data_IF_979165607285
#
_entry.id   IF_979165607285
#
_cell.length_a   1.000
_cell.length_b   1.000
_cell.length_c   1.000
_cell.angle_alpha   90.00
_cell.angle_beta   90.00
_cell.angle_gamma   90.00
#
_symmetry.space_group_name_H-M   'P 1'
#
loop_
_entity.id
_entity.type
_entity.pdbx_description
1 polymer ?
#
# COMPACT_ATOMS: atom_id res chain seq x y z
N UNK A 1 17.72 18.35 -22.40
CA UNK A 1 16.67 18.87 -21.51
C UNK A 1 17.56 17.30 -20.74
N UNK A 2 18.08 17.11 -20.56
CA UNK A 2 18.72 15.51 -19.81
C UNK A 2 18.26 15.84 -18.48
N UNK A 3 17.41 14.85 -18.02
CA UNK A 3 16.80 14.77 -16.68
C UNK A 3 18.44 14.08 -16.16
N UNK A 4 18.84 14.82 -14.87
CA UNK A 4 19.61 14.23 -14.25
C UNK A 4 19.48 12.99 -13.40
N UNK A 5 20.32 12.04 -13.56
CA UNK A 5 20.06 10.66 -12.74
C UNK A 5 20.13 11.14 -11.54
N UNK A 6 19.51 11.66 -10.78
CA UNK A 6 19.49 11.66 -9.03
C UNK A 6 19.72 10.67 -8.10
N UNK A 7 21.38 10.37 -8.03
CA UNK A 7 21.63 8.92 -7.49
C UNK A 7 21.57 8.71 -6.56
N UNK A 8 20.29 8.16 -6.32
CA UNK A 8 19.68 7.84 -4.61
C UNK A 8 21.02 6.81 -3.72
N UNK A 9 22.18 6.25 -4.34
CA UNK A 9 22.92 5.24 -3.68
C UNK A 9 23.77 6.68 -2.16
N UNK A 10 23.43 7.95 -2.68
CA UNK A 10 24.43 8.58 -1.78
C UNK A 10 22.95 8.62 -0.30
N UNK A 11 22.35 8.77 -0.13
CA UNK A 11 21.40 8.59 0.69
C UNK A 11 21.52 7.25 1.36
N UNK A 12 21.62 5.83 2.19
CA UNK A 12 21.16 5.24 2.37
C UNK A 12 20.10 5.11 3.62
N UNK A 13 19.17 4.52 3.19
CA UNK A 13 18.34 4.71 4.28
C UNK A 13 18.68 4.66 5.72
N UNK A 14 18.12 5.12 6.78
CA UNK A 14 18.37 5.18 8.30
C UNK A 14 18.57 3.98 8.46
N UNK A 15 19.20 3.17 9.38
CA UNK A 15 19.15 1.87 9.76
C UNK A 15 18.82 2.19 11.40
N UNK A 16 17.66 1.48 11.21
CA UNK A 16 16.53 1.14 12.21
C UNK A 16 16.95 0.18 12.98
N UNK A 17 17.58 -0.17 14.07
CA UNK A 17 18.07 -1.34 14.85
C UNK A 17 17.12 -2.01 15.58
N UNK A 18 16.00 -1.57 16.19
CA UNK A 18 14.91 -1.71 16.65
C UNK A 18 13.66 -1.11 16.56
N UNK A 19 12.19 -2.00 16.73
CA UNK A 19 10.96 -1.55 16.54
C UNK A 19 11.19 -0.25 18.06
N UNK A 20 9.88 0.33 17.37
CA UNK A 20 9.88 1.75 18.56
C UNK A 20 9.20 0.90 19.27
N UNK A 21 8.92 1.21 20.49
CA UNK A 21 7.76 1.26 21.75
C UNK A 21 6.39 0.88 21.38
N UNK A 22 6.45 -0.54 21.44
CA UNK A 22 5.31 -1.31 21.39
C UNK A 22 4.30 -1.00 22.01
N UNK A 23 2.62 -1.11 22.04
CA UNK A 23 1.50 -0.97 22.53
C UNK A 23 1.63 0.51 23.01
N UNK A 24 2.54 1.50 22.71
CA UNK A 24 2.55 3.04 22.88
C UNK A 24 1.75 3.50 21.72
N UNK A 25 0.54 4.33 22.44
CA UNK A 25 0.28 5.92 21.56
C UNK A 25 0.96 7.23 20.98
N UNK A 26 0.92 7.36 19.90
CA UNK A 26 1.73 8.23 19.05
C UNK A 26 0.67 9.43 18.56
N UNK A 27 1.44 10.33 19.00
CA UNK A 27 0.69 11.92 18.56
C UNK A 27 1.21 12.65 17.80
N UNK A 28 0.56 13.11 16.82
CA UNK A 28 1.28 14.30 15.64
C UNK A 28 1.82 13.72 14.52
N UNK A 29 0.80 14.23 13.37
CA UNK A 29 1.45 14.07 12.14
C UNK A 29 2.97 13.66 11.42
N UNK A 30 3.69 14.49 11.73
CA UNK A 30 5.29 14.50 11.68
C UNK A 30 5.40 13.16 12.42
N UNK A 31 5.14 12.88 13.76
CA UNK A 31 5.88 11.57 14.77
C UNK A 31 4.82 10.07 13.94
N UNK A 32 3.70 10.07 13.50
CA UNK A 32 2.81 9.39 13.13
C UNK A 32 3.03 9.23 11.70
N UNK A 33 4.04 9.49 10.67
CA UNK A 33 5.19 9.39 9.45
C UNK A 33 6.59 8.82 9.69
N UNK A 34 6.68 9.21 10.82
CA UNK A 34 8.19 9.15 11.41
C UNK A 34 7.78 7.76 12.05
N UNK A 35 6.77 7.27 12.50
CA UNK A 35 7.35 6.26 13.20
C UNK A 35 6.93 5.08 11.51
N UNK A 36 5.85 5.03 10.95
CA UNK A 36 5.35 4.37 10.02
C UNK A 36 6.90 4.28 9.05
N UNK A 37 7.51 5.17 8.70
CA UNK A 37 8.89 5.05 7.96
C UNK A 37 9.74 4.33 8.60
N UNK A 38 9.92 4.53 10.14
CA UNK A 38 10.80 3.64 10.47
C UNK A 38 10.86 2.02 10.49
N UNK A 39 9.20 1.54 10.69
CA UNK A 39 8.36 0.27 10.93
C UNK A 39 8.83 -0.43 9.84
N UNK A 40 8.54 0.42 8.48
CA UNK A 40 8.84 -0.26 6.75
C UNK A 40 10.74 -0.50 6.91
N UNK A 41 11.22 0.70 7.03
CA UNK A 41 12.45 0.15 7.24
C UNK A 41 13.10 -0.91 7.76
N UNK A 42 12.83 -0.53 9.18
CA UNK A 42 13.20 -2.13 9.96
C UNK A 42 12.08 -3.51 9.59
N UNK A 43 11.44 -3.62 9.28
CA UNK A 43 10.73 -4.77 8.47
C UNK A 43 11.72 -5.43 7.08
N UNK A 44 11.56 -4.18 6.40
CA UNK A 44 11.95 -5.22 5.38
C UNK A 44 13.56 -4.98 5.33
N UNK A 45 14.62 -4.65 6.27
CA UNK A 45 16.03 -4.59 6.26
C UNK A 45 16.15 -6.48 7.73
N UNK A 46 15.52 -6.59 8.56
CA UNK A 46 15.40 -7.82 8.95
C UNK A 46 14.62 -8.72 8.91
N UNK A 47 14.19 -8.62 7.63
CA UNK A 47 13.28 -9.69 7.66
C UNK A 47 13.34 -10.18 5.79
N UNK A 48 13.54 -11.26 5.92
CA UNK A 48 13.44 -11.90 4.46
C UNK A 48 11.70 -12.11 4.18
N UNK A 49 11.59 -11.99 2.80
CA UNK A 49 10.32 -12.50 2.26
C UNK A 49 9.22 -11.82 3.25
N UNK A 50 9.18 -10.11 3.29
CA UNK A 50 8.23 -9.46 3.93
C UNK A 50 7.12 -9.16 3.29
N UNK A 51 5.91 -9.21 4.04
CA UNK A 51 4.47 -9.59 3.14
C UNK A 51 3.83 -7.97 3.98
N UNK A 52 3.73 -6.73 3.28
CA UNK A 52 3.15 -5.76 4.28
C UNK A 52 1.36 -5.33 3.63
N UNK A 53 0.49 -5.70 4.23
CA UNK A 53 -0.98 -5.79 4.05
C UNK A 53 -1.39 -4.09 4.73
N UNK A 54 -2.05 -3.16 3.82
CA UNK A 54 -2.42 -1.42 4.08
C UNK A 54 -3.79 -1.74 3.65
N UNK A 55 -4.18 -0.41 4.84
CA UNK A 55 -5.40 0.11 4.13
C UNK A 55 -5.16 1.58 5.09
N UNK A 56 -4.94 2.36 3.73
CA UNK A 56 -4.66 3.77 4.39
C UNK A 56 -5.46 5.06 3.97
N UNK A 57 -5.43 5.66 4.88
CA UNK A 57 -5.98 7.12 5.24
C UNK A 57 -5.25 7.88 3.73
N UNK A 58 -6.76 8.57 3.03
CA UNK A 58 -6.48 9.31 1.75
C UNK A 58 -5.26 10.63 1.71
N UNK A 59 -4.82 11.20 2.89
CA UNK A 59 -4.03 12.13 2.81
C UNK A 59 -2.45 11.07 3.37
N UNK A 60 -2.60 10.17 3.06
CA UNK A 60 -1.00 9.50 3.47
C UNK A 60 -0.76 8.73 2.09
N UNK A 61 0.59 9.04 1.88
CA UNK A 61 1.10 8.78 0.88
C UNK A 61 2.43 8.21 0.92
N UNK A 62 2.85 6.65 0.81
CA UNK A 62 3.62 6.46 1.01
C UNK A 62 4.68 5.90 -0.23
N UNK A 63 4.22 6.23 -1.43
CA UNK A 63 5.02 6.32 -3.38
C UNK A 63 6.44 6.06 -2.78
N UNK A 64 7.25 7.78 -2.16
CA UNK A 64 8.62 7.86 -2.02
C UNK A 64 9.04 6.73 -1.72
N UNK A 65 8.49 6.51 -0.20
CA UNK A 65 8.99 5.57 0.96
C UNK A 65 9.39 3.86 0.22
N UNK A 66 8.43 3.44 -0.52
CA UNK A 66 7.96 2.02 -0.99
C UNK A 66 9.24 2.08 -2.45
N UNK A 67 8.90 3.10 -2.77
CA UNK A 67 10.36 3.61 -4.24
C UNK A 67 11.51 3.47 -3.78
N UNK A 68 11.87 3.91 -2.75
CA UNK A 68 13.43 3.80 -2.18
C UNK A 68 13.47 2.76 -1.55
N UNK A 69 13.00 1.88 -1.09
CA UNK A 69 12.81 0.49 -0.28
C UNK A 69 13.04 -0.91 -1.55
N UNK A 70 12.52 -0.69 -3.02
CA UNK A 70 12.63 -1.12 -3.77
C UNK A 70 13.94 -1.32 -4.48
N UNK A 71 14.11 0.08 -4.84
CA UNK A 71 15.50 0.60 -5.68
C UNK A 71 16.56 -0.07 -4.89
N UNK A 72 16.43 0.05 -3.81
CA UNK A 72 17.52 -0.78 -2.50
C UNK A 72 17.46 -2.47 -2.87
N UNK A 73 17.02 -2.79 -3.36
CA UNK A 73 17.35 -4.28 -4.02
C UNK A 73 16.52 -4.98 -2.57
N UNK A 74 15.49 -4.40 -1.66
CA UNK A 74 15.03 -4.93 -1.07
C UNK A 74 13.37 -6.14 -1.45
N UNK A 75 13.63 -7.24 -1.24
CA UNK A 75 12.26 -8.11 -1.54
C UNK A 75 11.67 -8.18 -0.59
N UNK A 76 10.35 -7.71 -0.98
CA UNK A 76 9.28 -7.31 -0.59
C UNK A 76 8.11 -7.26 -1.22
N UNK A 77 6.36 -7.52 -0.56
CA UNK A 77 5.63 -7.70 -0.97
C UNK A 77 4.22 -6.94 -0.41
N UNK A 78 3.39 -5.77 -1.04
CA UNK A 78 2.59 -4.98 -0.58
C UNK A 78 1.36 -5.62 -0.85
N UNK A 79 0.50 -5.38 -0.27
CA UNK A 79 -1.18 -5.50 -0.17
C UNK A 79 -2.12 -4.14 0.14
N UNK A 80 -2.23 -3.73 -0.83
CA UNK A 80 -2.80 -2.35 -0.43
C UNK A 80 -4.77 -2.68 -0.80
N UNK A 81 -5.14 -1.65 0.35
CA UNK A 81 -7.44 -2.06 0.09
C UNK A 81 -7.19 -0.35 -0.22
N UNK A 82 -7.79 -0.65 -1.39
CA UNK A 82 -7.99 1.16 -1.82
C UNK A 82 -9.48 1.08 -1.84
N UNK A 83 -10.00 2.51 -1.29
CA UNK A 83 -11.43 2.54 -1.38
C UNK A 83 -11.66 3.56 -2.46
N UNK A 84 -12.12 3.47 -3.64
CA UNK A 84 -12.41 3.94 -4.96
C UNK A 84 -13.99 4.48 -4.44
N UNK A 85 -14.41 5.93 -5.05
CA UNK A 85 -15.70 6.88 -4.65
C UNK A 85 -16.58 6.49 -5.98
N UNK A 86 -17.51 6.17 -6.17
CA UNK A 86 -18.48 6.05 -6.91
C UNK A 86 -18.68 7.36 -7.55
N UNK A 87 -18.19 7.39 -9.04
CA UNK A 87 -18.22 8.66 -9.65
C UNK A 87 -20.15 9.00 -9.97
N UNK A 88 -20.50 10.00 -9.76
CA UNK A 88 -21.99 10.21 -10.30
C UNK A 88 -21.92 11.76 -10.93
N UNK A 89 -22.90 11.71 -11.85
CA UNK A 89 -22.51 12.84 -13.24
C UNK A 89 -22.87 14.18 -12.29
N UNK A 90 -23.31 13.97 -11.10
CA UNK A 90 -23.60 15.20 -10.31
C UNK A 90 -22.62 16.30 -9.40
N UNK A 91 -21.73 15.04 -9.21
CA UNK A 91 -20.11 15.94 -8.74
C UNK A 91 -19.17 15.13 -9.27
N UNK A 92 -17.77 16.17 -9.91
CA UNK A 92 -16.99 15.90 -10.62
C UNK A 92 -15.86 15.30 -9.26
N UNK A 93 -15.62 15.80 -7.86
CA UNK A 93 -15.29 15.19 -6.92
C UNK A 93 -14.73 14.24 -6.53
N UNK A 94 -15.47 13.05 -7.08
CA UNK A 94 -14.99 11.64 -6.95
C UNK A 94 -14.14 11.05 -7.87
N UNK A 95 -14.22 11.71 -8.98
CA UNK A 95 -13.92 11.25 -10.21
C UNK A 95 -11.61 11.86 -10.05
N UNK A 96 -12.40 13.20 -9.76
CA UNK A 96 -10.39 13.84 -9.23
C UNK A 96 -10.22 12.99 -8.05
N UNK A 97 -10.53 12.50 -7.19
CA UNK A 97 -9.80 11.93 -6.15
C UNK A 97 -9.55 10.60 -6.70
N UNK A 98 -9.94 9.56 -6.77
CA UNK A 98 -9.94 8.57 -8.25
C UNK A 98 -8.57 8.80 -8.46
N UNK A 99 -8.72 9.55 -9.30
CA UNK A 99 -7.52 10.11 -10.31
C UNK A 99 -5.95 10.80 -9.56
N UNK A 100 -5.77 11.44 -8.24
CA UNK A 100 -5.23 11.15 -7.43
C UNK A 100 -4.68 10.10 -7.03
N UNK A 101 -5.75 9.20 -6.87
CA UNK A 101 -5.15 7.96 -5.94
C UNK A 101 -4.36 7.16 -7.16
N UNK A 102 -4.68 6.77 -8.58
CA UNK A 102 -4.42 6.03 -9.77
C UNK A 102 -2.56 6.59 -10.06
N UNK A 103 -2.65 8.05 -9.49
CA UNK A 103 -1.15 8.78 -9.89
C UNK A 103 -0.64 8.72 -9.32
N UNK A 104 -0.38 7.85 -7.69
CA UNK A 104 0.26 7.40 -6.51
C UNK A 104 0.64 5.94 -6.74
N UNK A 105 -0.64 5.01 -7.07
CA UNK A 105 -0.77 3.94 -7.15
C UNK A 105 0.26 3.22 -8.52
N UNK A 106 0.21 4.29 -9.53
CA UNK A 106 0.91 3.40 -11.00
C UNK A 106 2.54 3.47 -10.99
N UNK A 107 3.04 4.83 -10.10
CA UNK A 107 4.45 4.43 -9.65
C UNK A 107 4.96 3.08 -9.14
N UNK A 108 4.05 3.14 -8.32
CA UNK A 108 4.76 1.40 -7.60
C UNK A 108 4.45 0.49 -7.68
N UNK A 109 3.54 0.10 -9.03
CA UNK A 109 3.05 -0.94 -9.89
C UNK A 109 4.20 -1.05 -10.76
N UNK A 110 4.78 0.19 -11.06
CA UNK A 110 5.87 0.00 -12.11
C UNK A 110 7.41 -0.49 -11.57
N UNK A 111 7.55 0.12 -9.90
CA UNK A 111 8.96 0.00 -9.05
C UNK A 111 8.73 -1.27 -8.58
N UNK A 112 7.58 -1.83 -8.31
CA UNK A 112 7.59 -3.38 -7.39
C UNK A 112 7.61 -4.26 -8.39
N UNK A 113 7.66 -3.96 -9.55
CA UNK A 113 7.61 -5.54 -10.73
C UNK A 113 7.21 -6.51 -10.53
N UNK A 114 5.58 -6.42 -9.79
CA UNK A 114 4.35 -7.22 -9.79
C UNK A 114 4.46 -7.56 -8.19
N UNK A 115 5.44 -7.19 -6.85
CA UNK A 115 5.32 -7.09 -5.56
C UNK A 115 3.72 -6.04 -4.83
N UNK A 116 3.62 -5.40 -5.53
CA UNK A 116 2.56 -4.37 -5.18
C UNK A 116 1.32 -4.44 -6.00
N UNK A 117 0.27 -5.09 -5.25
CA UNK A 117 -1.27 -5.94 -5.20
C UNK A 117 -2.18 -4.64 -4.80
N UNK A 118 -2.41 -3.60 -5.96
CA UNK A 118 -3.87 -2.59 -5.25
C UNK A 118 -5.04 -3.25 -5.47
N UNK A 119 -6.09 -3.21 -4.27
CA UNK A 119 -6.92 -4.15 -4.66
C UNK A 119 -8.29 -3.08 -3.91
N UNK A 120 -9.25 -3.07 -4.67
CA UNK A 120 -10.37 -1.88 -4.52
C UNK A 120 -11.47 -2.46 -4.09
N UNK A 121 -12.37 -1.03 -3.64
CA UNK A 121 -13.83 -1.57 -3.24
C UNK A 121 -14.49 -0.20 -3.03
N UNK A 122 -16.03 -0.22 -3.54
CA UNK A 122 -16.53 0.82 -3.95
C UNK A 122 -17.51 1.18 -2.47
N UNK A 123 -18.50 2.17 -2.35
CA UNK A 123 -19.56 2.63 -0.80
C UNK A 123 -19.80 1.68 -0.65
N UNK A 124 -20.87 0.46 -1.37
CA UNK A 124 -21.44 -0.42 -1.00
C UNK A 124 -21.44 -1.84 -0.40
N UNK A 125 -20.14 -2.34 -0.11
CA UNK A 125 -19.50 -2.79 0.16
C UNK A 125 -18.95 -2.66 1.55
N UNK A 126 -18.82 -1.94 2.47
CA UNK A 126 -18.10 -1.77 3.67
C UNK A 126 -19.28 -0.73 4.36
N UNK A 127 -19.67 -1.51 5.62
CA UNK A 127 -20.72 -0.32 6.62
C UNK A 127 -19.27 0.42 7.39
N UNK A 128 -19.33 1.56 7.22
CA UNK A 128 -17.95 2.31 7.89
C UNK A 128 -18.13 1.14 9.53
N UNK A 129 -17.33 1.03 9.86
CA UNK A 129 -16.93 0.65 11.61
C UNK A 129 -16.66 1.74 12.34
N UNK A 130 -17.05 2.23 13.43
CA UNK A 130 -17.23 3.77 14.36
C UNK A 130 -15.53 3.11 14.75
N UNK A 131 -14.73 2.97 14.40
CA UNK A 131 -13.31 3.13 15.03
C UNK A 131 -13.05 4.33 14.35
N UNK A 132 -12.10 4.71 15.97
CA UNK A 132 -11.39 6.15 15.48
C UNK A 132 -10.02 5.99 14.69
N UNK A 133 -9.59 4.68 14.37
CA UNK A 133 -8.56 4.19 14.05
C UNK A 133 -8.69 2.88 13.22
N UNK A 134 -9.14 3.47 12.08
CA UNK A 134 -9.71 2.10 11.06
C UNK A 134 -8.73 1.99 9.80
N UNK A 135 -7.76 2.87 9.59
CA UNK A 135 -6.70 2.61 8.90
C UNK A 135 -5.46 2.15 9.47
N UNK A 136 -4.61 0.91 8.49
CA UNK A 136 -3.54 0.16 9.15
C UNK A 136 -2.78 0.05 8.34
N UNK A 137 -1.43 -0.56 8.53
CA UNK A 137 -0.43 -1.17 8.01
C UNK A 137 0.01 -2.83 9.19
N UNK A 138 -0.32 -3.40 8.42
CA UNK A 138 0.12 -5.01 9.44
C UNK A 138 1.46 -5.59 8.46
N UNK A 139 2.63 -5.59 9.39
CA UNK A 139 3.61 -6.39 9.00
C UNK A 139 3.91 -7.19 9.74
N UNK A 140 4.95 -8.57 9.38
CA UNK A 140 5.32 -9.37 10.22
C UNK A 140 5.43 -9.26 11.65
N UNK A 141 5.89 -8.43 12.04
CA UNK A 141 6.49 -8.01 13.17
C UNK A 141 4.73 -6.92 13.95
N UNK A 142 4.47 -6.43 13.51
CA UNK A 142 3.71 -5.25 14.19
C UNK A 142 2.97 -4.86 13.42
N UNK A 143 1.55 -4.38 13.99
CA UNK A 143 0.12 -3.77 13.67
C UNK A 143 0.38 -2.20 13.64
N UNK A 144 0.72 -1.15 13.02
CA UNK A 144 0.35 0.21 12.91
C UNK A 144 -1.35 0.28 12.83
N UNK A 145 -2.53 0.94 13.57
CA UNK A 145 -2.96 1.69 13.44
C UNK A 145 -3.29 2.70 13.38
N UNK A 146 -4.01 3.92 12.47
CA UNK A 146 -3.92 5.10 11.92
C UNK A 146 -5.45 5.93 11.65
N UNK A 147 -5.40 6.90 12.48
CA UNK A 147 -6.48 7.93 12.37
C UNK A 147 -6.37 8.36 10.98
N UNK A 148 -7.58 9.05 10.72
CA UNK A 148 -7.54 9.06 9.34
C UNK A 148 -7.18 10.71 8.97
N UNK A 149 -7.20 11.11 10.19
CA UNK A 149 -5.91 12.63 9.71
C UNK A 149 -4.54 12.97 10.04
N UNK A 150 -3.77 11.89 10.25
CA UNK A 150 -2.56 11.32 10.62
C UNK A 150 -2.25 11.88 11.78
N UNK A 151 -3.32 12.44 13.19
CA UNK A 151 -3.16 13.29 14.31
C UNK A 151 -2.48 11.88 15.15
N UNK A 152 -2.89 10.77 15.23
CA UNK A 152 -2.62 9.46 16.25
C UNK A 152 -2.25 8.13 15.27
N UNK A 153 -1.52 7.43 15.89
CA UNK A 153 -1.47 5.91 15.49
C UNK A 153 -0.81 5.08 16.70
N UNK A 154 -1.38 4.10 16.63
CA UNK A 154 -1.02 2.75 17.64
C UNK A 154 -0.32 1.71 17.40
N UNK A 155 1.14 1.41 17.80
CA UNK A 155 1.87 0.32 17.50
C UNK A 155 1.71 -0.98 18.06
N UNK A 156 1.57 -2.16 17.75
CA UNK A 156 1.34 -2.90 18.57
C UNK A 156 2.11 -4.11 17.82
N UNK A 157 2.74 -4.97 18.93
CA UNK A 157 3.47 -6.56 18.40
C UNK A 157 2.66 -7.69 19.06
N UNK A 158 1.16 -7.65 19.47
CA UNK A 158 0.56 -8.68 20.19
C UNK A 158 0.38 -9.43 19.00
N UNK A 159 0.68 -10.70 18.84
CA UNK A 159 0.51 -11.44 17.92
C UNK A 159 -0.60 -11.90 17.56
N UNK A 160 -2.01 -12.01 18.67
CA UNK A 160 -3.37 -12.60 18.40
C UNK A 160 -3.89 -11.26 17.60
N UNK A 161 -3.67 -10.12 17.78
CA UNK A 161 -3.50 -8.84 17.23
C UNK A 161 -3.79 -8.88 15.81
N UNK A 162 -2.21 -9.09 15.44
CA UNK A 162 -1.85 -9.24 14.32
C UNK A 162 -2.59 -10.21 13.32
N UNK A 163 -3.16 -11.40 14.07
CA UNK A 163 -3.05 -12.66 13.57
C UNK A 163 -4.58 -12.13 12.72
N UNK A 164 -5.15 -11.61 13.98
CA UNK A 164 -6.80 -10.63 13.94
C UNK A 164 -7.36 -10.23 12.68
N UNK A 165 -6.34 -8.80 12.47
CA UNK A 165 -6.09 -7.95 11.42
C UNK A 165 -5.54 -8.43 9.79
N UNK A 166 -5.30 -9.62 9.55
CA UNK A 166 -4.61 -10.29 8.75
C UNK A 166 -5.38 -11.24 8.12
N UNK A 167 -6.54 -11.58 9.04
CA UNK A 167 -7.63 -12.69 8.69
C UNK A 167 -8.78 -11.70 8.52
N UNK A 168 -8.62 -10.39 9.37
CA UNK A 168 -9.87 -9.71 8.53
C UNK A 168 -9.85 -9.01 7.03
N UNK A 169 -8.30 -8.38 7.17
CA UNK A 169 -7.83 -8.15 5.98
C UNK A 169 -8.16 -9.13 4.64
N UNK A 170 -7.61 -10.11 4.72
CA UNK A 170 -8.02 -11.77 3.58
C UNK A 170 -9.27 -11.59 3.51
N UNK A 171 -9.83 -11.61 4.51
CA UNK A 171 -11.81 -11.28 4.74
C UNK A 171 -12.35 -10.13 3.13
N UNK A 172 -11.82 -9.41 3.88
CA UNK A 172 -12.33 -8.00 2.71
C UNK A 172 -11.93 -8.23 1.56
N UNK A 173 -10.26 -8.87 1.09
CA UNK A 173 -10.05 -9.22 -0.22
C UNK A 173 -11.16 -9.92 -0.78
N UNK A 174 -11.81 -11.01 -0.46
CA UNK A 174 -12.67 -11.40 -1.53
C UNK A 174 -13.62 -11.18 -1.48
N UNK A 175 -13.90 -9.78 -1.12
CA UNK A 175 -14.96 -9.00 -1.68
C UNK A 175 -14.49 -7.25 -2.41
N UNK A 176 -12.93 -7.46 -3.20
CA UNK A 176 -12.09 -7.00 -3.80
C UNK A 176 -11.39 -7.25 -4.92
N UNK A 177 -11.57 -6.02 -5.68
CA UNK A 177 -11.13 -6.24 -7.03
C UNK A 177 -9.64 -6.38 -7.75
N UNK A 178 -8.80 -6.92 -8.01
CA UNK A 178 -7.56 -6.15 -8.43
C UNK A 178 -7.80 -4.74 -9.08
N UNK A 179 -7.10 -3.57 -8.99
CA UNK A 179 -7.22 -2.80 -9.59
C UNK A 179 -6.38 -2.28 -10.86
N UNK A 180 -4.76 -3.06 -10.62
CA UNK A 180 -3.66 -2.70 -11.64
C UNK A 180 -3.07 -4.83 -11.44
N UNK A 181 -2.84 -5.39 -12.35
CA UNK A 181 -2.31 -6.47 -12.59
C UNK A 181 -0.76 -5.75 -13.35
N UNK A 182 0.43 -6.01 -12.75
CA UNK A 182 1.96 -5.73 -13.16
C UNK A 182 2.24 -7.00 -13.52
N UNK A 183 2.40 -7.74 -14.56
CA UNK A 183 3.29 -8.64 -14.91
C UNK A 183 4.75 -8.19 -15.19
N UNK A 184 5.38 -8.79 -15.17
CA UNK A 184 7.02 -9.09 -15.73
C UNK A 184 6.83 -9.91 -16.79
N UNK A 185 6.10 -10.77 -17.24
CA UNK A 185 6.29 -11.74 -18.26
C UNK A 185 4.71 -11.78 -19.28
N UNK A 186 5.44 -10.91 -20.38
CA UNK A 186 4.66 -10.78 -21.72
C UNK A 186 3.25 -12.10 -21.98
N UNK A 187 4.21 -13.04 -21.56
CA UNK A 187 3.50 -14.47 -22.41
C UNK A 187 2.15 -14.58 -21.09
N UNK A 188 2.46 -14.21 -19.88
CA UNK A 188 1.48 -14.58 -18.80
C UNK A 188 0.18 -13.80 -19.36
N UNK A 189 0.57 -12.69 -19.48
CA UNK A 189 -0.24 -11.30 -19.52
C UNK A 189 -1.31 -11.92 -21.23
N UNK A 190 -0.42 -12.30 -22.14
CA UNK A 190 -1.16 -13.29 -23.46
C UNK A 190 -1.99 -13.74 -23.44
N UNK A 191 -1.68 -15.01 -22.25
CA UNK A 191 -2.37 -15.98 -21.86
C UNK A 191 -3.62 -15.91 -21.54
N UNK A 192 -3.93 -15.03 -20.08
CA UNK A 192 -4.98 -14.39 -19.49
C UNK A 192 -5.65 -13.64 -20.67
N UNK A 193 -4.86 -13.23 -21.43
CA UNK A 193 -6.19 -11.78 -22.56
C UNK A 193 -6.61 -13.17 -23.53
N UNK A 194 -6.08 -14.59 -24.11
CA UNK A 194 -6.69 -15.27 -24.93
C UNK A 194 -7.68 -16.62 -23.88
N UNK A 195 -7.07 -16.41 -22.37
CA UNK A 195 -8.36 -17.47 -22.02
C UNK A 195 -9.78 -16.43 -21.61
N UNK A 196 -9.46 -15.45 -22.21
CA UNK A 196 -11.11 -14.40 -22.26
C UNK A 196 -11.79 -14.11 -20.29
N UNK A 197 -10.63 -13.11 -19.89
CA UNK A 197 -10.85 -12.19 -19.04
C UNK A 197 -12.22 -11.41 -19.18
N UNK A 198 -13.03 -11.60 -18.31
CA UNK A 198 -14.42 -10.34 -18.60
C UNK A 198 -13.86 -9.25 -19.12
N UNK A 199 -15.15 -8.79 -19.96
CA UNK A 199 -14.54 -6.95 -20.28
C UNK A 199 -14.53 -5.99 -19.80
N UNK A 200 -15.03 -5.74 -18.32
CA UNK A 200 -15.30 -5.34 -17.52
C UNK A 200 -13.57 -4.88 -16.61
N UNK A 201 -13.06 -5.60 -16.98
CA UNK A 201 -11.58 -5.09 -16.27
C UNK A 201 -10.83 -4.55 -17.33
N UNK A 202 -10.52 -3.45 -16.64
CA UNK A 202 -9.31 -2.37 -17.32
C UNK A 202 -7.92 -2.76 -16.88
N UNK A 203 -7.71 -3.56 -18.21
CA UNK A 203 -5.94 -3.87 -18.25
C UNK A 203 -5.14 -2.96 -18.79
N UNK A 204 -4.14 -2.73 -17.73
CA UNK A 204 -2.90 -1.46 -18.68
C UNK A 204 -1.77 -2.44 -19.07
N UNK A 205 -1.38 -2.66 -20.17
CA UNK A 205 -0.91 -3.50 -20.29
C UNK A 205 0.64 -2.15 -20.47
N UNK A 206 2.17 -2.32 -19.87
CA UNK A 206 3.28 -1.43 -19.86
C UNK A 206 4.13 -2.47 -19.71
N UNK A 207 4.87 -2.50 -21.23
CA UNK A 207 6.37 -3.36 -21.73
C UNK A 207 7.27 -2.61 -20.96
N UNK A 208 7.94 -3.17 -20.44
CA UNK A 208 9.65 -2.17 -20.01
C UNK A 208 10.39 -2.52 -21.06
N UNK A 209 11.37 -2.00 -21.54
CA UNK A 209 12.09 -1.87 -22.52
C UNK A 209 13.64 -3.03 -22.02
#
# INVERSE_FOLDING_TARGET
>A
NTLASVDFSMFPPPKVNSLPLTDSLINGEYAVRSIIRSVLIYEVSHHTDVEIQMFLPEKLDLTIEFMELWLNENHFSVSELLYLHRVSTLSPNPARRNLKKLGSIIPLCLASRGSYKPYYFTENQHAVTASPLIYYIITPSCLLQISEDLSTARISDNTELISYYRNFFQTKLQNCDLLIQCSSNIMEVLQEYIAGTSPDTMQVFMSQP
#
